data_IF_155550360779
#
_entry.id   IF_155550360779
#
_cell.length_a   1.000
_cell.length_b   1.000
_cell.length_c   1.000
_cell.angle_alpha   90.00
_cell.angle_beta   90.00
_cell.angle_gamma   90.00
#
_symmetry.space_group_name_H-M   'P 1'
#
loop_
_entity.id
_entity.type
_entity.pdbx_description
1 polymer ?
#
# COMPACT_ATOMS: atom_id res chain seq x y z
N UNK A 1 10.19 -8.62 -17.86
CA UNK A 1 10.16 -9.63 -16.67
C UNK A 1 11.13 -10.33 -16.64
N UNK A 2 11.44 -11.56 -17.34
CA UNK A 2 12.59 -12.50 -17.02
C UNK A 2 13.20 -11.90 -15.73
N UNK A 3 13.97 -10.97 -16.51
CA UNK A 3 15.66 -9.90 -15.58
C UNK A 3 14.91 -9.40 -14.48
N UNK A 4 13.88 -9.12 -14.77
CA UNK A 4 13.39 -8.45 -13.10
C UNK A 4 12.95 -9.29 -12.07
N UNK A 5 12.45 -10.62 -12.25
CA UNK A 5 12.27 -11.59 -11.39
C UNK A 5 13.63 -12.28 -10.87
N UNK A 6 14.67 -12.37 -11.90
CA UNK A 6 16.04 -12.84 -11.38
C UNK A 6 16.55 -12.19 -10.79
N UNK A 7 16.58 -10.62 -10.82
CA UNK A 7 17.03 -9.69 -9.52
C UNK A 7 16.59 -10.01 -8.51
N UNK A 8 15.31 -10.12 -8.59
CA UNK A 8 14.28 -10.32 -7.22
C UNK A 8 14.99 -11.58 -6.45
N UNK A 9 14.82 -12.45 -6.90
CA UNK A 9 15.38 -13.82 -6.53
C UNK A 9 16.72 -13.33 -6.17
N UNK A 10 17.87 -13.22 -6.91
CA UNK A 10 18.98 -13.01 -6.55
C UNK A 10 19.41 -12.00 -5.26
N UNK A 11 18.67 -11.18 -4.69
CA UNK A 11 18.35 -9.39 -3.83
C UNK A 11 17.91 -10.73 -2.55
N UNK A 12 16.95 -11.76 -2.66
CA UNK A 12 16.73 -12.24 -1.17
C UNK A 12 17.50 -13.79 -1.04
N UNK A 13 18.39 -14.23 -1.95
CA UNK A 13 19.48 -14.97 -2.22
C UNK A 13 20.32 -14.52 -1.25
N UNK A 14 20.91 -13.23 -1.83
CA UNK A 14 21.99 -12.61 -1.00
C UNK A 14 21.40 -12.12 0.50
N UNK A 15 20.37 -11.89 0.94
CA UNK A 15 19.82 -11.64 2.30
C UNK A 15 19.87 -12.87 2.85
N UNK A 16 19.48 -14.16 2.29
CA UNK A 16 19.57 -15.77 3.00
C UNK A 16 20.54 -15.84 3.34
N UNK A 17 22.13 -15.52 2.30
CA UNK A 17 23.58 -16.24 2.81
C UNK A 17 23.79 -15.36 4.01
N UNK A 18 23.60 -13.81 3.99
CA UNK A 18 24.33 -12.99 4.94
C UNK A 18 23.68 -13.65 6.40
N UNK A 19 22.60 -14.35 6.63
CA UNK A 19 21.49 -14.53 7.39
C UNK A 19 22.02 -16.22 7.70
N UNK A 20 22.59 -16.83 6.88
CA UNK A 20 22.76 -18.42 6.89
C UNK A 20 21.24 -18.83 7.43
N UNK A 21 20.37 -18.57 6.22
CA UNK A 21 19.26 -19.22 6.23
C UNK A 21 19.66 -19.91 4.85
N UNK A 22 19.41 -21.51 4.09
CA UNK A 22 19.87 -22.23 3.20
C UNK A 22 18.20 -22.21 2.40
N UNK A 23 17.24 -22.18 2.63
CA UNK A 23 16.37 -22.03 1.80
C UNK A 23 15.39 -20.73 2.33
N UNK A 24 14.59 -20.85 1.32
CA UNK A 24 12.88 -19.76 1.48
C UNK A 24 12.06 -20.49 1.25
N UNK A 25 10.64 -20.47 1.60
CA UNK A 25 9.29 -20.95 1.13
C UNK A 25 8.33 -20.19 1.16
N UNK A 26 8.31 -19.43 -0.37
CA UNK A 26 7.15 -18.64 -0.17
C UNK A 26 6.06 -18.94 -0.99
N UNK A 27 4.86 -18.67 0.03
CA UNK A 27 3.43 -19.02 0.02
C UNK A 27 2.65 -17.60 -0.08
N UNK A 28 2.75 -16.51 0.26
CA UNK A 28 1.98 -15.22 0.41
C UNK A 28 1.70 -14.97 -1.16
N UNK A 29 0.60 -14.57 -1.37
CA UNK A 29 -0.20 -14.59 -3.16
C UNK A 29 0.69 -13.14 -3.68
N UNK A 30 0.82 -12.44 -3.22
CA UNK A 30 1.16 -11.26 -3.30
C UNK A 30 2.83 -11.42 -3.60
N UNK A 31 3.56 -11.92 -2.60
CA UNK A 31 5.20 -12.59 -2.99
C UNK A 31 5.58 -13.53 -4.01
N UNK A 32 4.27 -14.67 -3.87
CA UNK A 32 4.43 -14.90 -4.93
C UNK A 32 4.73 -14.40 -6.34
N UNK A 33 3.50 -13.35 -6.50
CA UNK A 33 3.87 -12.68 -7.84
C UNK A 33 4.62 -11.58 -8.15
N UNK A 34 5.26 -11.55 -6.91
CA UNK A 34 6.90 -10.50 -6.68
C UNK A 34 7.82 -11.36 -7.05
N UNK A 35 8.14 -12.73 -7.14
CA UNK A 35 9.31 -13.78 -7.10
C UNK A 35 8.82 -14.10 -8.47
N UNK A 36 7.56 -14.71 -8.83
CA UNK A 36 7.54 -15.59 -10.26
C UNK A 36 6.29 -14.84 -11.03
N UNK A 37 6.03 -13.72 -10.89
CA UNK A 37 5.07 -13.07 -11.83
C UNK A 37 3.82 -13.70 -11.91
N UNK A 38 3.28 -14.51 -10.86
CA UNK A 38 2.36 -15.23 -11.41
C UNK A 38 1.18 -15.29 -9.35
N UNK A 39 0.31 -15.35 -9.34
CA UNK A 39 -0.72 -15.84 -8.18
C UNK A 39 -1.07 -17.14 -8.45
N UNK A 40 -0.58 -18.12 -8.91
CA UNK A 40 -1.03 -19.16 -9.07
C UNK A 40 -0.77 -19.91 -7.15
N UNK A 41 -1.50 -20.85 -7.25
CA UNK A 41 -1.89 -21.53 -5.65
C UNK A 41 -0.67 -22.49 -5.55
N UNK A 42 0.40 -22.25 -4.78
CA UNK A 42 1.72 -23.42 -4.71
C UNK A 42 2.90 -22.63 -3.62
N UNK A 43 3.80 -23.02 -3.35
CA UNK A 43 5.08 -22.67 -2.78
C UNK A 43 6.01 -22.51 -3.91
N UNK A 44 6.96 -21.29 -3.49
CA UNK A 44 8.35 -21.29 -4.48
C UNK A 44 9.11 -21.47 -3.35
N UNK A 45 9.95 -22.36 -3.57
CA UNK A 45 11.02 -22.70 -3.05
C UNK A 45 12.54 -21.88 -3.75
N UNK A 46 13.17 -20.99 -2.75
CA UNK A 46 14.10 -19.77 -3.57
C UNK A 46 15.97 -20.64 -2.51
N UNK A 47 16.34 -21.40 -2.70
CA UNK A 47 17.13 -21.96 -2.77
C UNK A 47 18.38 -20.44 -1.96
N UNK A 48 19.34 -20.63 -1.24
CA UNK A 48 20.91 -19.59 -0.85
C UNK A 48 21.17 -19.55 -1.96
N UNK A 49 21.53 -20.78 -2.45
CA UNK A 49 22.70 -20.77 -4.18
C UNK A 49 21.50 -21.97 -5.08
N UNK A 50 21.57 -21.72 -5.91
CA UNK A 50 21.44 -22.30 -7.34
C UNK A 50 19.43 -21.64 -7.98
N UNK A 51 18.59 -22.44 -8.37
CA UNK A 51 17.53 -22.34 -9.24
C UNK A 51 16.40 -22.64 -8.07
N UNK A 52 15.33 -21.41 -7.96
CA UNK A 52 14.62 -21.78 -7.44
C UNK A 52 13.51 -22.54 -8.32
N UNK A 53 12.63 -23.22 -7.85
CA UNK A 53 11.97 -23.94 -7.99
C UNK A 53 10.25 -23.55 -7.60
N UNK A 54 9.23 -23.64 -8.23
CA UNK A 54 7.81 -22.96 -8.19
C UNK A 54 6.95 -24.40 -7.92
N UNK A 55 6.70 -24.55 -7.26
CA UNK A 55 5.55 -25.71 -6.94
C UNK A 55 4.43 -25.44 -7.07
N UNK A 56 3.38 -25.65 -7.99
CA UNK A 56 2.41 -25.43 -7.95
C UNK A 56 0.94 -26.23 -7.81
N UNK A 57 -0.05 -26.04 -6.94
CA UNK A 57 -1.17 -27.16 -6.44
C UNK A 57 -2.05 -26.79 -7.20
N UNK A 58 -2.45 -25.54 -7.68
CA UNK A 58 -3.83 -25.65 -8.58
C UNK A 58 -3.36 -24.41 -9.90
N UNK A 59 -4.40 -24.70 -11.09
CA UNK A 59 -4.01 -24.06 -12.47
C UNK A 59 -2.71 -24.16 -12.87
N UNK A 60 -1.54 -25.35 -12.94
CA UNK A 60 -0.42 -25.58 -13.13
C UNK A 60 -0.11 -25.03 -14.70
N UNK A 61 -1.24 -25.35 -15.70
CA UNK A 61 -0.86 -24.75 -16.89
C UNK A 61 -0.77 -23.11 -17.19
N UNK A 62 -1.71 -22.58 -16.18
CA UNK A 62 -1.88 -21.13 -16.24
C UNK A 62 -0.43 -20.38 -15.74
N UNK A 63 -0.22 -20.72 -14.24
CA UNK A 63 1.79 -20.64 -13.86
C UNK A 63 2.27 -20.87 -15.19
N UNK A 64 2.12 -21.86 -15.64
CA UNK A 64 3.58 -21.95 -16.45
C UNK A 64 3.54 -21.05 -17.47
N UNK A 65 2.34 -20.35 -18.04
CA UNK A 65 2.27 -18.75 -19.29
C UNK A 65 2.98 -18.34 -18.36
N UNK A 66 2.39 -17.66 -17.24
CA UNK A 66 2.62 -16.48 -16.21
C UNK A 66 4.11 -16.07 -16.37
N UNK A 67 4.69 -17.33 -15.03
CA UNK A 67 5.82 -17.32 -14.56
C UNK A 67 7.05 -17.02 -16.13
N UNK A 68 8.17 -16.64 -16.17
CA UNK A 68 9.71 -16.50 -16.71
C UNK A 68 10.49 -17.75 -16.30
N UNK A 69 10.13 -18.26 -14.43
CA UNK A 69 10.88 -19.50 -13.97
C UNK A 69 10.80 -20.53 -15.13
N UNK A 70 11.89 -21.66 -14.88
CA UNK A 70 12.44 -22.33 -15.77
C UNK A 70 11.90 -23.53 -14.57
N UNK A 71 11.67 -23.77 -13.61
CA UNK A 71 11.52 -25.16 -12.41
C UNK A 71 10.18 -24.83 -12.20
N UNK A 72 9.35 -25.25 -13.24
CA UNK A 72 7.74 -25.09 -12.26
C UNK A 72 7.39 -26.26 -12.50
N UNK A 73 6.70 -26.86 -11.04
CA UNK A 73 6.73 -28.16 -11.30
C UNK A 73 4.94 -28.34 -10.49
N UNK A 74 4.11 -29.67 -10.90
CA UNK A 74 2.99 -29.14 -10.34
C UNK A 74 2.87 -30.55 -9.04
N UNK A 75 2.33 -29.72 -8.04
CA UNK A 75 2.29 -29.97 -6.46
C UNK A 75 1.42 -30.73 -6.35
N UNK A 76 1.04 -32.22 -6.05
CA UNK A 76 0.05 -33.12 -5.86
C UNK A 76 -0.31 -33.19 -4.41
N UNK A 77 0.63 -32.48 -3.39
CA UNK A 77 0.24 -32.69 -1.97
C UNK A 77 1.16 -31.87 -1.30
N UNK A 78 1.06 -31.58 -0.19
CA UNK A 78 1.89 -31.08 0.30
C UNK A 78 2.60 -31.62 1.08
N UNK A 79 2.82 -32.75 1.02
CA UNK A 79 3.42 -34.32 1.47
C UNK A 79 5.14 -34.29 0.51
N UNK A 80 4.75 -34.05 -0.21
CA UNK A 80 6.04 -33.70 -1.45
C UNK A 80 7.18 -32.54 -1.28
N UNK A 81 6.27 -31.35 -0.37
CA UNK A 81 7.32 -30.46 -0.14
C UNK A 81 8.84 -30.62 0.33
N UNK A 82 8.78 -31.08 1.72
CA UNK A 82 10.17 -31.62 1.94
C UNK A 82 11.27 -32.11 1.24
N UNK A 83 10.43 -32.97 0.54
CA UNK A 83 11.71 -33.37 -0.68
C UNK A 83 11.87 -32.73 -1.47
N UNK A 84 10.89 -32.35 -2.30
CA UNK A 84 11.26 -31.17 -2.72
C UNK A 84 12.34 -29.60 -2.54
N UNK A 85 12.16 -29.30 -1.13
CA UNK A 85 13.22 -28.81 -0.50
C UNK A 85 14.52 -29.22 -0.57
N UNK A 86 14.85 -30.56 -0.18
CA UNK A 86 15.67 -31.11 -0.24
C UNK A 86 16.66 -31.14 -1.58
N UNK A 87 15.74 -31.76 -2.66
CA UNK A 87 16.25 -31.66 -4.35
C UNK A 87 16.86 -30.13 -4.78
N UNK A 88 16.36 -29.12 -4.37
CA UNK A 88 16.22 -28.10 -4.53
C UNK A 88 17.73 -27.19 -3.50
N UNK A 89 17.69 -27.25 -2.86
CA UNK A 89 18.24 -26.59 -1.62
C UNK A 89 19.62 -27.48 -0.86
N UNK A 90 19.47 -28.97 -0.92
CA UNK A 90 19.90 -29.71 -0.23
C UNK A 90 19.44 -30.38 1.22
N UNK A 91 20.44 -30.12 2.30
CA UNK A 91 19.92 -29.95 3.77
C UNK A 91 19.79 -28.88 4.03
N UNK A 92 18.64 -28.71 4.78
CA UNK A 92 18.37 -27.16 5.40
C UNK A 92 18.60 -27.92 6.53
N UNK A 93 19.28 -26.92 7.59
CA UNK A 93 18.99 -26.21 8.78
C UNK A 93 18.04 -25.24 9.75
N UNK A 94 18.54 -24.00 8.20
CA UNK A 94 17.24 -22.91 8.58
C UNK A 94 16.55 -22.93 7.60
N UNK A 95 15.33 -22.78 7.68
CA UNK A 95 14.36 -22.81 6.99
C UNK A 95 13.55 -20.85 6.64
N UNK A 96 13.37 -20.09 5.79
CA UNK A 96 12.79 -19.04 6.25
C UNK A 96 11.47 -18.99 5.42
N UNK A 97 10.62 -18.47 6.54
CA UNK A 97 8.73 -18.05 5.81
C UNK A 97 8.50 -17.10 6.32
N UNK A 98 7.64 -16.93 6.03
CA UNK A 98 6.67 -15.33 6.24
C UNK A 98 5.99 -15.61 7.11
N UNK A 99 6.21 -15.05 8.34
CA UNK A 99 5.68 -15.81 9.21
C UNK A 99 4.63 -14.76 9.62
N UNK A 100 4.73 -13.09 9.07
CA UNK A 100 3.82 -12.28 9.24
C UNK A 100 2.20 -12.34 8.92
N UNK A 101 2.23 -13.68 7.97
CA UNK A 101 1.10 -13.94 6.89
C UNK A 101 0.91 -15.19 7.38
N UNK A 102 1.57 -15.65 7.70
CA UNK A 102 1.66 -17.60 7.34
C UNK A 102 0.78 -17.77 9.46
N UNK A 103 -0.89 -18.33 8.93
CA UNK A 103 -2.17 -18.78 9.70
C UNK A 103 -0.79 -19.65 10.79
N UNK A 104 -1.68 -19.82 12.33
CA UNK A 104 -0.48 -20.65 13.13
C UNK A 104 -0.52 -22.25 12.97
N UNK A 105 -1.65 -22.41 12.33
CA UNK A 105 -2.19 -23.62 11.62
C UNK A 105 -1.16 -24.75 10.67
N UNK A 106 -0.56 -23.43 9.86
CA UNK A 106 0.04 -23.68 8.68
C UNK A 106 1.51 -23.79 9.47
N UNK A 107 1.93 -23.29 10.14
CA UNK A 107 3.04 -23.13 11.10
C UNK A 107 3.67 -24.09 11.57
N UNK A 108 2.29 -24.49 12.68
CA UNK A 108 2.99 -25.78 12.93
C UNK A 108 2.95 -27.29 12.00
N UNK A 109 1.97 -27.04 11.21
CA UNK A 109 2.04 -28.16 9.73
C UNK A 109 3.50 -28.02 9.16
N UNK A 110 4.21 -27.18 8.88
CA UNK A 110 5.87 -26.72 8.27
C UNK A 110 6.53 -27.07 9.37
N UNK A 111 6.69 -26.71 10.49
CA UNK A 111 7.36 -27.20 11.56
C UNK A 111 7.58 -29.04 11.46
N UNK A 112 6.08 -29.36 11.76
CA UNK A 112 6.10 -30.75 11.74
C UNK A 112 7.16 -31.56 10.47
N UNK A 113 6.63 -31.02 9.07
CA UNK A 113 7.29 -31.36 7.73
C UNK A 113 8.26 -31.50 8.00
N UNK A 114 8.87 -30.24 8.28
CA UNK A 114 10.65 -30.07 8.30
C UNK A 114 11.24 -29.71 9.93
N UNK A 115 10.74 -31.17 10.73
CA UNK A 115 11.02 -30.93 12.12
C UNK A 115 12.65 -30.94 12.70
N UNK A 116 13.46 -31.10 12.03
CA UNK A 116 14.81 -30.96 11.66
C UNK A 116 15.36 -29.43 11.33
N UNK A 117 14.82 -28.90 11.10
CA UNK A 117 15.21 -27.58 10.64
C UNK A 117 14.40 -26.84 11.40
N UNK A 118 15.60 -25.22 11.86
CA UNK A 118 14.91 -23.93 12.43
C UNK A 118 14.36 -23.25 11.79
N UNK A 119 12.58 -22.67 12.00
CA UNK A 119 11.98 -21.63 11.00
C UNK A 119 12.06 -20.20 11.44
N UNK A 120 12.57 -19.55 10.50
CA UNK A 120 13.08 -18.63 10.30
C UNK A 120 12.02 -17.25 9.88
N UNK A 121 11.71 -15.85 10.64
CA UNK A 121 10.75 -15.21 9.95
C UNK A 121 11.94 -14.32 8.59
N UNK A 122 11.40 -15.19 7.52
CA UNK A 122 12.09 -14.09 6.59
C UNK A 122 10.88 -12.51 5.76
N UNK A 123 9.57 -12.67 6.45
CA UNK A 123 8.87 -11.29 6.32
C UNK A 123 9.28 -10.15 6.41
N UNK A 124 10.54 -9.52 7.16
CA UNK A 124 11.29 -8.24 7.42
C UNK A 124 11.82 -8.14 5.92
N UNK A 125 12.67 -9.64 5.72
CA UNK A 125 13.91 -9.08 4.31
C UNK A 125 13.12 -9.34 2.82
N UNK A 126 11.60 -9.59 3.15
CA UNK A 126 10.76 -9.50 2.28
C UNK A 126 10.37 -7.97 1.86
N UNK A 127 9.91 -7.40 3.13
CA UNK A 127 9.25 -6.09 2.97
C UNK A 127 10.62 -5.13 2.46
N UNK A 128 11.44 -5.33 3.30
CA UNK A 128 12.60 -4.23 2.44
C UNK A 128 13.16 -4.47 1.03
N UNK A 129 12.89 -6.01 0.74
CA UNK A 129 13.37 -5.80 -0.62
C UNK A 129 12.14 -5.21 -1.49
N UNK A 130 10.90 -5.54 -0.92
CA UNK A 130 9.75 -4.51 -1.73
C UNK A 130 9.52 -2.93 -1.50
N UNK A 131 10.34 -2.38 -0.58
CA UNK A 131 10.48 -1.46 -0.26
C UNK A 131 10.96 0.07 -1.62
N UNK A 132 12.09 -1.13 -1.86
CA UNK A 132 12.78 -0.34 -3.55
C UNK A 132 12.13 -0.67 -4.39
N UNK A 133 10.69 0.32 -4.91
CA UNK A 133 10.72 -0.37 -6.61
C UNK A 133 11.83 -0.13 -7.81
N UNK A 134 11.82 -1.22 -8.93
CA UNK A 134 12.37 -0.61 -9.72
C UNK A 134 11.99 -0.31 -10.71
N UNK A 135 12.60 0.44 -11.71
CA UNK A 135 12.02 1.39 -12.91
C UNK A 135 10.93 0.92 -13.38
N UNK A 136 11.33 -1.06 -13.63
CA UNK A 136 9.57 -1.68 -14.28
C UNK A 136 8.52 -1.21 -13.49
N UNK A 137 8.59 -1.44 -12.10
CA UNK A 137 7.99 -1.20 -11.29
C UNK A 137 7.12 0.58 -11.04
N UNK A 138 8.33 0.97 -10.95
CA UNK A 138 7.75 2.48 -10.69
C UNK A 138 7.02 2.66 -12.42
N UNK A 139 6.77 2.46 -14.05
CA UNK A 139 6.45 2.62 -14.86
C UNK A 139 4.90 2.18 -14.76
N UNK A 140 4.19 1.03 -13.84
CA UNK A 140 3.17 0.59 -13.93
C UNK A 140 3.01 1.10 -12.28
N UNK A 141 3.71 2.00 -11.78
CA UNK A 141 2.69 3.05 -10.87
C UNK A 141 2.10 4.09 -11.63
N UNK A 142 2.91 4.54 -12.26
CA UNK A 142 2.36 6.03 -13.11
C UNK A 142 1.10 5.09 -14.13
N UNK A 143 0.94 4.59 -14.44
CA UNK A 143 0.26 4.40 -15.20
C UNK A 143 -1.09 3.81 -14.18
N UNK A 144 -0.73 3.38 -12.68
CA UNK A 144 -1.71 3.69 -12.01
C UNK A 144 -2.16 5.13 -12.01
N UNK A 145 -1.45 6.25 -11.27
CA UNK A 145 -1.35 7.44 -11.55
C UNK A 145 -2.56 7.77 -12.34
N UNK A 146 -1.88 7.12 -14.00
CA UNK A 146 -2.72 8.41 -14.85
C UNK A 146 -4.53 8.09 -14.71
N UNK A 147 -5.09 6.68 -14.28
CA UNK A 147 -5.89 6.11 -14.22
C UNK A 147 -6.68 7.12 -12.89
N UNK A 148 -6.18 7.08 -11.76
CA UNK A 148 -6.05 8.03 -10.93
C UNK A 148 -6.66 9.94 -10.86
N UNK A 149 -5.60 10.42 -11.71
CA UNK A 149 -5.78 11.46 -12.30
C UNK A 149 -7.62 11.68 -13.23
N UNK A 150 -7.54 10.55 -13.91
CA UNK A 150 -8.73 10.74 -14.88
C UNK A 150 -9.67 10.21 -14.55
N UNK A 151 -9.85 9.83 -13.02
CA UNK A 151 -11.17 9.41 -12.24
C UNK A 151 -11.35 10.76 -11.15
N UNK A 152 -10.52 11.72 -11.30
CA UNK A 152 -10.27 12.63 -10.31
C UNK A 152 -10.58 13.73 -11.00
N UNK A 153 -10.35 13.57 -12.33
CA UNK A 153 -10.99 14.49 -13.09
C UNK A 153 -12.82 14.55 -13.65
N UNK A 154 -13.09 13.83 -13.29
CA UNK A 154 -14.79 13.09 -13.40
C UNK A 154 -15.21 13.46 -12.59
N UNK A 155 -15.06 13.57 -11.05
CA UNK A 155 -15.04 14.28 -9.88
C UNK A 155 -16.73 14.95 -10.46
N UNK A 156 -16.13 16.34 -10.83
CA UNK A 156 -17.23 17.24 -10.66
C UNK A 156 -18.20 16.87 -11.89
N UNK A 157 -18.27 16.00 -13.01
CA UNK A 157 -19.10 15.19 -13.26
C UNK A 157 -20.35 14.47 -12.52
N UNK A 158 -20.15 13.85 -11.88
CA UNK A 158 -20.51 12.88 -10.69
C UNK A 158 -21.13 13.48 -9.47
N UNK A 159 -20.30 14.50 -8.99
CA UNK A 159 -20.81 15.07 -7.53
C UNK A 159 -21.89 16.38 -7.62
N UNK A 160 -22.84 15.92 -6.65
CA UNK A 160 -24.17 16.83 -7.37
C UNK A 160 -25.23 16.62 -5.65
N UNK A 161 -25.58 17.91 -5.69
CA UNK A 161 -26.20 18.02 -4.48
C UNK A 161 -27.61 16.59 -4.58
N UNK A 162 -28.14 15.86 -3.37
CA UNK A 162 -29.03 15.10 -3.12
C UNK A 162 -28.76 13.52 -3.56
N UNK A 163 -28.05 13.55 -4.21
CA UNK A 163 -27.16 12.22 -4.08
C UNK A 163 -26.70 11.53 -2.98
N UNK A 164 -26.76 10.25 -2.96
CA UNK A 164 -25.95 9.30 -1.21
C UNK A 164 -24.59 9.27 -1.72
N UNK A 165 -23.56 9.32 -0.83
CA UNK A 165 -22.25 9.33 -0.75
C UNK A 165 -21.87 7.74 -1.84
N UNK A 166 -22.24 6.66 -1.44
CA UNK A 166 -22.59 5.61 -1.71
C UNK A 166 -22.56 5.61 -3.50
N UNK A 167 -23.90 6.25 -3.81
CA UNK A 167 -24.03 6.39 -5.07
C UNK A 167 -22.88 7.63 -6.05
N UNK A 168 -22.13 8.26 -5.43
CA UNK A 168 -21.39 9.05 -5.88
C UNK A 168 -20.22 8.09 -6.01
N UNK A 169 -19.92 7.39 -5.18
CA UNK A 169 -18.96 6.37 -4.72
C UNK A 169 -18.56 5.70 -6.10
N UNK A 170 -20.01 4.69 -6.20
CA UNK A 170 -19.98 3.77 -7.21
C UNK A 170 -19.84 4.40 -8.77
N UNK A 171 -20.10 5.78 -8.97
CA UNK A 171 -19.79 5.87 -10.30
C UNK A 171 -18.59 6.32 -10.95
N UNK A 172 -17.37 6.84 -9.57
CA UNK A 172 -16.19 6.70 -10.12
C UNK A 172 -15.54 5.60 -9.78
N UNK A 173 -15.70 4.30 -8.78
CA UNK A 173 -15.35 3.14 -8.92
C UNK A 173 -15.41 2.47 -10.27
N UNK A 174 -16.71 3.07 -11.07
CA UNK A 174 -17.12 2.09 -12.30
C UNK A 174 -16.20 3.03 -13.12
N UNK A 175 -15.98 4.32 -12.98
CA UNK A 175 -15.04 4.71 -14.28
C UNK A 175 -13.67 4.00 -13.57
N UNK A 176 -13.15 3.99 -12.58
CA UNK A 176 -12.18 3.33 -12.44
C UNK A 176 -12.01 2.37 -12.89
N UNK A 177 -13.10 1.13 -12.69
CA UNK A 177 -13.13 0.05 -13.83
C UNK A 177 -12.53 -0.21 -15.08
N UNK A 178 -13.27 0.71 -15.41
CA UNK A 178 -13.27 0.74 -16.99
C UNK A 178 -12.18 1.36 -17.60
N UNK A 179 -11.39 1.99 -16.74
CA UNK A 179 -9.86 2.35 -16.85
C UNK A 179 -8.86 1.89 -16.91
N UNK A 180 -9.36 0.28 -16.21
CA UNK A 180 -8.26 -0.50 -16.28
C UNK A 180 -7.89 -0.72 -14.57
N UNK A 181 -8.58 -0.20 -13.88
CA UNK A 181 -8.43 -0.58 -12.21
C UNK A 181 -8.51 -2.21 -11.63
N UNK A 182 -7.88 -2.30 -11.42
CA UNK A 182 -8.63 -4.33 -10.93
C UNK A 182 -9.18 -4.83 -10.50
N UNK A 183 -9.52 -3.75 -9.29
CA UNK A 183 -11.16 -4.02 -8.26
C UNK A 183 -10.70 -4.62 -6.72
N UNK A 184 -9.54 -4.75 -6.79
CA UNK A 184 -8.94 -5.34 -5.06
C UNK A 184 -7.79 -4.54 -4.70
N UNK A 185 -7.67 -3.91 -3.45
CA UNK A 185 -6.34 -3.20 -2.86
C UNK A 185 -5.93 -4.64 -2.11
N UNK A 186 -5.01 -4.91 -1.82
CA UNK A 186 -4.44 -5.94 -0.93
C UNK A 186 -3.59 -5.17 0.20
N UNK A 187 -3.81 -5.73 0.92
CA UNK A 187 -3.21 -5.13 2.69
C UNK A 187 -2.72 -6.62 3.20
N UNK A 188 -1.20 -6.52 3.70
CA UNK A 188 -0.82 -7.02 4.70
C UNK A 188 -1.03 -7.46 5.99
N UNK A 189 -1.57 -6.28 6.76
CA UNK A 189 -1.48 -6.26 8.26
C UNK A 189 -2.84 -7.38 8.76
N UNK A 190 -2.39 -7.75 8.94
CA UNK A 190 -4.05 -8.92 9.54
C UNK A 190 -5.21 -8.11 10.38
N UNK A 191 -6.72 -8.12 9.65
CA UNK A 191 -7.69 -7.66 9.86
C UNK A 191 -7.20 -6.39 8.96
N UNK A 192 -7.05 -5.55 8.44
CA UNK A 192 -6.76 -4.49 7.61
C UNK A 192 -7.38 -4.89 6.08
N UNK A 193 -8.65 -4.08 5.82
CA UNK A 193 -9.15 -4.06 4.37
C UNK A 193 -9.62 -2.84 4.15
N UNK A 194 -9.55 -2.84 2.94
CA UNK A 194 -10.01 -1.90 2.39
C UNK A 194 -10.62 -1.92 0.44
N UNK A 195 -11.84 -1.55 0.06
CA UNK A 195 -12.31 -2.13 -0.86
C UNK A 195 -11.69 -1.17 -2.10
N UNK A 196 -11.99 0.50 -2.19
CA UNK A 196 -11.24 1.63 -3.21
C UNK A 196 -10.85 2.32 -2.55
N UNK A 197 -10.93 3.09 -1.11
CA UNK A 197 -10.64 3.90 -0.67
C UNK A 197 -12.47 4.37 0.15
N UNK A 198 -11.57 5.77 0.57
CA UNK A 198 -12.66 6.57 1.70
C UNK A 198 -13.39 7.93 0.33
N UNK A 199 -14.58 7.60 0.30
CA UNK A 199 -15.39 8.72 -0.66
C UNK A 199 -16.23 9.06 0.19
N UNK A 200 -16.18 10.35 0.80
CA UNK A 200 -16.80 10.47 2.44
C UNK A 200 -17.41 12.38 2.29
N UNK A 201 -18.33 12.75 2.16
CA UNK A 201 -18.78 14.29 2.52
C UNK A 201 -19.51 14.91 4.00
N UNK A 202 -18.93 16.07 4.14
CA UNK A 202 -19.36 16.80 5.69
C UNK A 202 -18.80 16.28 6.65
N UNK A 203 -19.31 16.07 7.28
CA UNK A 203 -19.30 15.01 8.65
C UNK A 203 -19.16 13.71 9.01
N UNK A 204 -19.63 12.89 7.91
CA UNK A 204 -18.65 11.73 7.32
C UNK A 204 -17.28 11.37 7.55
N UNK A 205 -17.16 12.49 6.90
CA UNK A 205 -15.05 13.02 6.63
C UNK A 205 -14.37 12.81 8.22
N UNK A 206 -14.55 13.11 9.21
CA UNK A 206 -14.66 13.23 10.31
C UNK A 206 -14.44 11.93 11.42
N UNK A 207 -15.66 10.68 10.85
CA UNK A 207 -15.27 9.85 11.58
C UNK A 207 -14.38 8.71 11.64
N UNK A 208 -13.73 8.44 12.88
CA UNK A 208 -12.75 7.75 12.49
C UNK A 208 -13.37 5.83 12.54
N UNK A 209 -12.50 5.57 12.20
CA UNK A 209 -12.36 3.65 11.80
C UNK A 209 -11.69 2.89 12.91
N UNK A 210 -11.70 1.42 12.45
CA UNK A 210 -10.73 0.56 12.48
C UNK A 210 -9.64 0.20 12.20
N UNK A 211 -9.63 1.33 10.81
CA UNK A 211 -8.15 1.38 9.79
C UNK A 211 -7.31 2.72 10.15
N UNK A 212 -6.31 1.81 9.96
CA UNK A 212 -5.12 2.65 10.58
C UNK A 212 -5.02 4.02 9.55
N UNK A 213 -5.66 5.03 9.87
CA UNK A 213 -5.47 6.32 8.81
C UNK A 213 -5.95 7.41 9.32
N UNK A 214 -5.67 8.52 9.01
CA UNK A 214 -6.61 9.43 9.49
C UNK A 214 -7.88 9.85 9.05
N UNK A 215 -8.55 9.21 8.24
CA UNK A 215 -9.77 8.92 7.28
C UNK A 215 -10.26 7.71 7.59
N UNK A 216 -11.73 7.63 7.53
CA UNK A 216 -12.30 6.39 8.13
C UNK A 216 -13.63 6.22 7.54
N UNK A 217 -14.08 6.71 7.94
CA UNK A 217 -16.19 6.88 7.90
C UNK A 217 -16.85 5.86 7.88
N UNK A 218 -18.43 6.20 7.91
CA UNK A 218 -19.20 5.13 8.73
C UNK A 218 -19.62 4.20 7.85
N UNK A 219 -19.47 4.08 6.67
CA UNK A 219 -19.69 2.77 5.53
C UNK A 219 -21.52 2.28 5.59
N UNK A 220 -21.29 1.48 5.02
CA UNK A 220 -23.05 1.11 4.80
C UNK A 220 -23.34 0.41 5.86
N UNK A 221 -22.39 0.14 6.80
CA UNK A 221 -23.21 -0.86 8.16
C UNK A 221 -22.02 -1.27 8.83
N UNK A 222 -22.44 -1.04 10.21
CA UNK A 222 -21.42 -1.51 11.15
C UNK A 222 -20.12 -3.20 10.70
N UNK A 223 -20.67 -3.84 9.83
CA UNK A 223 -19.85 -5.15 9.68
C UNK A 223 -18.92 -4.42 8.47
N UNK A 224 -19.30 -3.17 7.94
CA UNK A 224 -17.83 -3.06 7.49
C UNK A 224 -17.84 -1.28 7.33
N UNK A 225 -17.26 -0.75 8.54
CA UNK A 225 -17.81 0.67 9.30
C UNK A 225 -16.43 1.56 8.49
N UNK A 226 -16.35 1.54 7.43
CA UNK A 226 -15.49 2.43 6.51
C UNK A 226 -15.75 2.97 5.19
N UNK A 227 -15.67 4.08 4.63
CA UNK A 227 -15.87 4.48 3.41
C UNK A 227 -16.98 5.53 3.33
N UNK A 228 -17.49 5.36 2.33
CA UNK A 228 -19.28 5.85 1.97
C UNK A 228 -20.31 5.79 2.68
N UNK A 229 -20.79 6.06 3.12
CA UNK A 229 -22.27 5.91 3.92
C UNK A 229 -23.23 6.14 2.75
N UNK A 230 -24.70 6.29 3.82
CA UNK A 230 -25.90 6.04 3.46
C UNK A 230 -26.48 7.93 3.12
N UNK A 231 -25.03 8.82 3.91
CA UNK A 231 -25.28 9.98 3.44
C UNK A 231 -26.01 10.94 2.29
N UNK A 232 -26.98 12.09 2.63
CA UNK A 232 -27.35 12.70 0.97
C UNK A 232 -26.26 13.50 0.95
N UNK A 233 -25.49 13.91 -0.09
CA UNK A 233 -24.42 15.06 -0.27
C UNK A 233 -25.31 16.29 -0.20
N UNK A 234 -25.02 17.49 0.01
CA UNK A 234 -26.10 18.63 0.11
C UNK A 234 -24.96 20.04 -0.84
N UNK A 235 -25.74 20.96 -0.69
CA UNK A 235 -25.06 21.91 -1.05
C UNK A 235 -24.52 22.63 0.07
N UNK A 236 -23.22 22.85 -0.21
CA UNK A 236 -21.86 23.42 0.68
C UNK A 236 -21.12 22.49 1.53
N UNK A 237 -21.52 21.12 1.01
CA UNK A 237 -20.57 19.77 1.50
C UNK A 237 -19.27 19.76 1.03
N UNK A 238 -18.21 19.75 2.26
CA UNK A 238 -16.79 19.30 1.68
C UNK A 238 -16.65 17.85 0.94
N UNK A 239 -15.96 17.51 0.16
CA UNK A 239 -16.18 16.09 -0.31
C UNK A 239 -14.80 15.82 -0.47
N UNK A 240 -14.43 14.45 0.25
CA UNK A 240 -13.30 14.22 0.24
C UNK A 240 -12.98 12.55 -0.44
N UNK A 241 -12.51 12.45 -1.65
CA UNK A 241 -12.03 11.58 -2.56
C UNK A 241 -10.79 11.13 -2.13
N UNK A 242 -10.44 10.13 -1.70
CA UNK A 242 -9.45 9.29 -1.01
C UNK A 242 -9.09 8.20 -1.57
N UNK A 243 -8.35 7.95 -2.61
CA UNK A 243 -8.84 6.65 -3.16
C UNK A 243 -7.79 5.77 -3.74
N UNK A 244 -7.43 4.69 -3.79
CA UNK A 244 -6.78 3.82 -4.10
C UNK A 244 -6.56 3.17 -5.54
N UNK A 245 -6.27 3.47 -6.63
CA UNK A 245 -6.13 2.87 -7.73
C UNK A 245 -4.84 2.07 -8.11
N UNK A 246 -5.62 0.28 -8.53
CA UNK A 246 -4.35 -0.46 -8.49
C UNK A 246 -4.44 -1.17 -9.84
N UNK A 247 -3.18 -1.06 -10.39
CA UNK A 247 -3.12 -1.61 -11.75
C UNK A 247 -1.44 -2.40 -12.16
N UNK A 248 -1.94 -3.36 -12.27
CA UNK A 248 -1.20 -4.72 -12.75
C UNK A 248 -0.71 -4.81 -11.56
N UNK A 249 -1.49 -5.37 -10.38
CA UNK A 249 -1.25 -5.31 -9.15
C UNK A 249 -0.55 -4.31 -7.84
N UNK A 250 -0.21 -3.13 -8.52
CA UNK A 250 0.87 -2.19 -8.06
C UNK A 250 -0.62 -1.35 -7.57
N UNK A 251 -0.14 -0.53 -6.26
CA UNK A 251 -1.34 0.60 -5.57
C UNK A 251 -0.57 1.84 -6.04
N UNK A 252 -1.53 2.99 -6.33
CA UNK A 252 -1.60 4.32 -5.91
C UNK A 252 -2.38 5.04 -5.24
N UNK A 253 -2.02 5.50 -4.21
CA UNK A 253 -3.17 6.13 -3.40
C UNK A 253 -2.45 7.79 -3.78
N UNK A 254 -4.10 8.28 -3.43
CA UNK A 254 -4.25 9.82 -4.00
C UNK A 254 -5.56 10.40 -3.22
N UNK A 255 -4.98 11.24 -2.46
CA UNK A 255 -6.63 12.36 -1.92
C UNK A 255 -6.14 13.26 -2.03
N UNK A 256 -7.76 13.93 -3.03
CA UNK A 256 -8.11 15.56 -3.20
C UNK A 256 -9.71 15.21 -2.32
N UNK A 257 -9.45 17.19 -2.26
CA UNK A 257 -10.72 17.61 -1.96
C UNK A 257 -11.62 18.18 -2.71
N UNK A 258 -12.74 18.36 -2.66
CA UNK A 258 -13.95 19.19 -3.31
C UNK A 258 -14.79 19.98 -2.58
N UNK A 259 -15.36 20.55 -3.09
CA UNK A 259 -16.51 21.45 -2.59
C UNK A 259 -17.74 21.92 -3.15
N UNK A 260 -18.97 21.32 -2.75
CA UNK A 260 -19.94 21.48 -3.33
C UNK A 260 -20.46 23.18 -3.28
N UNK A 261 -19.95 24.32 -3.96
CA UNK A 261 -20.41 25.50 -3.65
C UNK A 261 -19.10 25.83 -3.50
N UNK A 262 -18.72 26.79 -2.49
CA UNK A 262 -17.66 27.88 -1.79
C UNK A 262 -16.87 26.69 -0.38
N UNK A 263 -15.91 27.11 -0.62
CA UNK A 263 -15.17 26.04 0.28
C UNK A 263 -14.84 27.23 1.43
N UNK A 264 -15.44 26.51 2.84
CA UNK A 264 -15.36 27.88 4.18
C UNK A 264 -13.79 28.32 4.23
N UNK A 265 -13.81 29.45 5.20
CA UNK A 265 -12.48 30.29 4.85
C UNK A 265 -11.03 29.21 6.00
N UNK A 266 -12.11 28.56 6.60
CA UNK A 266 -11.39 27.83 7.96
C UNK A 266 -11.12 26.33 7.12
N UNK A 267 -11.25 26.01 6.15
CA UNK A 267 -10.53 25.07 4.97
C UNK A 267 -9.72 25.13 4.15
N UNK A 268 -10.12 26.15 3.61
CA UNK A 268 -8.99 27.29 2.91
C UNK A 268 -8.06 26.99 3.67
N UNK A 269 -8.13 27.95 4.95
CA UNK A 269 -6.89 28.05 5.22
C UNK A 269 -6.06 26.80 5.82
N UNK A 270 -6.82 25.98 6.44
CA UNK A 270 -6.02 24.39 6.63
C UNK A 270 -5.70 23.69 5.71
N UNK A 271 -6.30 23.66 4.65
CA UNK A 271 -5.82 23.13 3.37
C UNK A 271 -4.64 23.45 3.42
N UNK A 272 -4.52 24.98 2.86
CA UNK A 272 -3.10 25.39 2.56
C UNK A 272 -1.77 25.47 3.29
N UNK A 273 -2.28 25.34 4.57
CA UNK A 273 -1.01 24.90 5.73
C UNK A 273 -0.76 23.37 5.64
N UNK A 274 -1.55 22.54 5.57
CA UNK A 274 -1.21 20.98 4.96
C UNK A 274 -0.37 20.94 3.81
N UNK A 275 -0.94 21.94 2.30
CA UNK A 275 -0.21 21.57 1.54
C UNK A 275 1.14 22.35 1.99
N UNK A 276 1.10 23.03 2.76
CA UNK A 276 2.89 23.40 2.65
C UNK A 276 3.72 22.68 3.84
N UNK A 277 3.14 21.79 4.84
CA UNK A 277 3.73 21.15 5.06
C UNK A 277 4.27 20.29 4.40
N UNK A 278 3.57 19.67 3.52
CA UNK A 278 3.63 18.39 2.31
C UNK A 278 5.07 19.13 1.84
N UNK A 279 4.67 19.86 1.14
CA UNK A 279 5.67 20.56 0.20
C UNK A 279 7.10 20.69 1.29
N UNK A 280 7.50 21.17 2.09
CA UNK A 280 8.28 20.85 2.91
C UNK A 280 8.66 19.74 3.52
N UNK A 281 7.74 18.93 3.62
CA UNK A 281 8.61 17.63 3.61
C UNK A 281 9.34 16.97 2.44
N UNK A 282 9.11 16.95 0.99
CA UNK A 282 9.15 16.90 -0.23
C UNK A 282 10.31 17.42 -0.47
N UNK A 283 10.79 18.49 -0.02
CA UNK A 283 12.04 19.65 -0.15
C UNK A 283 12.82 19.00 0.54
N UNK A 284 12.79 18.59 2.16
CA UNK A 284 13.42 17.68 3.24
C UNK A 284 14.04 16.88 3.01
N UNK A 285 13.24 15.89 2.29
CA UNK A 285 13.57 14.65 1.63
C UNK A 285 14.79 14.08 0.65
N UNK A 286 15.87 14.35 1.04
CA UNK A 286 17.32 14.21 0.36
C UNK A 286 17.69 12.65 1.18
N UNK A 287 19.07 12.61 -0.18
CA UNK A 287 19.71 11.05 0.28
C UNK A 287 20.16 11.23 1.83
N UNK A 288 19.61 9.81 2.42
CA UNK A 288 19.99 10.01 3.48
C UNK A 288 19.44 10.63 4.96
N UNK A 289 18.38 11.14 4.62
CA UNK A 289 17.39 11.57 5.52
C UNK A 289 16.36 10.68 6.18
N UNK A 290 16.25 10.75 7.21
CA UNK A 290 15.65 9.87 7.96
C UNK A 290 13.85 9.94 7.82
N UNK A 291 13.50 8.70 7.53
CA UNK A 291 11.63 8.80 7.67
C UNK A 291 10.94 9.19 9.02
N UNK A 292 12.14 9.02 10.10
CA UNK A 292 11.88 10.02 11.55
C UNK A 292 11.80 11.20 11.47
N UNK A 293 13.50 11.67 11.27
CA UNK A 293 13.09 12.61 10.65
C UNK A 293 12.17 13.38 10.10
N UNK A 294 12.18 13.35 8.84
CA UNK A 294 10.50 13.54 7.78
C UNK A 294 9.48 13.93 8.77
N UNK A 295 8.99 12.51 9.53
CA UNK A 295 8.16 13.07 10.67
C UNK A 295 7.66 13.77 11.23
N UNK A 296 8.62 13.84 12.23
CA UNK A 296 9.38 14.59 13.58
C UNK A 296 8.82 15.91 13.09
N UNK A 297 9.43 16.30 12.04
CA UNK A 297 9.42 17.75 11.24
C UNK A 297 8.08 17.95 10.88
N UNK A 298 7.24 17.72 10.08
CA UNK A 298 5.76 17.91 10.06
C UNK A 298 5.14 17.94 10.64
N UNK A 299 5.17 16.66 11.95
CA UNK A 299 4.31 16.90 13.53
C UNK A 299 4.94 18.29 13.93
N UNK A 300 5.75 18.99 13.99
CA UNK A 300 6.16 20.01 15.06
C UNK A 300 5.65 21.21 13.69
N UNK A 301 6.04 21.16 12.64
CA UNK A 301 5.56 22.13 12.03
C UNK A 301 3.59 22.50 12.39
N UNK A 302 2.94 21.21 12.09
CA UNK A 302 2.07 21.01 12.38
C UNK A 302 1.02 21.99 13.75
N UNK A 303 1.85 21.39 15.05
CA UNK A 303 1.89 22.11 16.38
C UNK A 303 2.57 23.77 16.12
N UNK A 304 3.44 24.25 15.66
CA UNK A 304 3.77 25.20 15.72
C UNK A 304 2.41 26.62 14.49
N UNK A 305 1.97 25.78 13.60
CA UNK A 305 1.14 26.03 12.47
C UNK A 305 -0.62 26.43 13.62
N UNK A 306 -1.06 25.61 14.44
CA UNK A 306 -1.57 25.43 16.15
C UNK A 306 -2.63 24.29 15.85
N UNK A 307 -1.95 23.44 14.63
CA UNK A 307 -2.61 21.73 14.39
C UNK A 307 -2.25 20.87 15.72
N UNK A 308 -1.86 20.86 16.49
CA UNK A 308 -1.17 19.94 17.24
C UNK A 308 -2.01 18.73 18.05
N UNK A 309 -3.06 19.13 18.01
CA UNK A 309 -4.04 18.16 18.59
C UNK A 309 -5.42 17.75 17.45
N UNK A 310 -5.19 18.19 16.41
CA UNK A 310 -5.88 17.98 14.84
C UNK A 310 -5.00 17.19 13.57
N UNK A 311 -3.94 17.36 13.97
CA UNK A 311 -2.95 16.53 12.92
C UNK A 311 -2.99 15.25 12.79
N UNK A 312 -2.87 14.72 11.56
CA UNK A 312 -3.15 12.89 11.30
C UNK A 312 -4.68 12.57 11.90
N UNK A 313 -5.44 13.08 12.53
CA UNK A 313 -6.79 12.87 13.40
C UNK A 313 -6.91 13.48 14.32
N UNK A 314 -7.81 12.85 15.32
CA UNK A 314 -7.77 13.83 16.68
C UNK A 314 -8.35 12.39 18.14
N UNK A 315 -7.38 13.31 19.04
CA UNK A 315 -7.73 12.42 20.27
C UNK A 315 -7.13 11.27 20.13
N UNK A 316 -7.45 10.46 20.73
CA UNK A 316 -6.95 8.84 20.29
C UNK A 316 -6.74 8.10 19.29
N UNK A 317 -7.24 8.34 18.43
CA UNK A 317 -7.33 8.11 17.20
C UNK A 317 -6.90 8.76 15.86
N UNK A 318 -5.41 9.02 16.25
CA UNK A 318 -4.42 9.84 15.91
C UNK A 318 -3.44 8.88 14.85
N UNK A 319 -3.36 9.18 13.85
CA UNK A 319 -2.26 8.73 13.36
C UNK A 319 -0.48 8.90 13.29
N UNK A 320 -0.12 7.62 14.05
CA UNK A 320 0.93 8.20 14.36
C UNK A 320 2.69 8.50 13.21
N UNK A 321 1.86 8.27 11.83
CA UNK A 321 2.65 8.56 10.99
C UNK A 321 2.16 9.53 9.62
N UNK A 322 3.15 10.04 8.78
CA UNK A 322 2.39 11.19 7.84
C UNK A 322 2.58 10.20 6.23
N UNK A 323 2.66 9.01 6.26
CA UNK A 323 3.11 8.51 5.00
C UNK A 323 3.46 7.19 5.53
N UNK A 324 2.94 6.24 4.33
CA UNK A 324 3.01 4.64 3.78
C UNK A 324 3.47 3.89 3.13
N UNK A 325 4.44 3.42 2.96
CA UNK A 325 4.99 2.62 1.11
C UNK A 325 3.49 2.20 0.70
N UNK A 326 3.39 2.24 -0.57
CA UNK A 326 2.93 1.56 -1.39
C UNK A 326 3.47 0.79 -2.54
N UNK A 327 2.82 -0.21 -2.84
CA UNK A 327 3.67 -1.34 -3.92
C UNK A 327 2.45 -2.38 -4.51
N UNK A 328 2.44 -3.54 -4.17
CA UNK A 328 1.92 -4.52 -4.81
C UNK A 328 0.97 -4.74 -3.63
N UNK A 329 1.16 -4.24 -2.47
CA UNK A 329 0.00 -4.10 -1.06
C UNK A 329 0.15 -2.37 -0.67
N UNK A 330 -1.24 -1.95 0.09
CA UNK A 330 -1.38 -0.55 0.38
C UNK A 330 -0.45 -0.01 1.54
N UNK A 331 -0.23 -0.47 2.73
CA UNK A 331 0.59 -0.41 3.40
C UNK A 331 1.86 -1.37 3.13
N UNK A 332 2.99 -1.00 2.53
CA UNK A 332 4.27 -1.14 2.44
C UNK A 332 5.08 -1.02 3.27
N UNK A 333 6.54 -0.78 3.56
CA UNK A 333 7.73 -0.08 3.64
C UNK A 333 7.51 0.91 2.31
N UNK A 334 8.62 2.56 2.97
CA UNK A 334 8.67 3.02 3.86
C UNK A 334 7.86 3.38 4.97
N UNK A 335 7.20 3.25 6.11
CA UNK A 335 6.48 3.98 6.99
C UNK A 335 6.97 5.55 7.44
N UNK A 336 6.64 6.55 7.05
CA UNK A 336 7.29 7.88 7.57
C UNK A 336 6.45 8.21 8.74
N UNK A 337 7.00 7.87 9.98
CA UNK A 337 6.64 7.92 11.44
C UNK A 337 7.91 7.99 12.56
N UNK A 338 8.29 8.84 13.50
CA UNK A 338 9.14 8.76 14.27
C UNK A 338 9.78 7.49 14.82
N UNK A 339 9.44 6.54 14.54
CA UNK A 339 9.93 4.80 14.95
C UNK A 339 10.56 4.15 13.45
N UNK A 340 10.53 4.56 12.42
CA UNK A 340 11.42 4.15 11.40
C UNK A 340 12.26 4.88 11.09
N UNK A 341 14.20 4.45 11.14
CA UNK A 341 14.78 4.93 10.65
C UNK A 341 15.41 4.76 9.30
N UNK A 342 14.46 4.79 8.43
CA UNK A 342 15.27 4.02 7.03
C UNK A 342 15.61 5.12 6.59
N UNK A 343 16.76 5.72 5.91
CA UNK A 343 17.21 6.70 5.30
C UNK A 343 16.63 6.69 3.88
N UNK A 344 16.14 7.69 3.15
CA UNK A 344 15.91 8.10 2.21
C UNK A 344 17.00 7.60 1.09
N UNK A 345 16.35 6.92 0.20
CA UNK A 345 17.34 5.76 -0.84
C UNK A 345 16.50 5.66 -1.94
N UNK A 346 17.40 5.64 -3.40
CA UNK A 346 16.31 5.24 -4.83
C UNK A 346 15.63 4.22 -5.02
N UNK A 347 14.69 4.54 -5.22
CA UNK A 347 13.45 3.61 -5.25
C UNK A 347 12.52 3.66 -4.14
N UNK A 348 12.31 4.27 -3.50
CA UNK A 348 11.08 4.10 -2.45
C UNK A 348 9.96 4.98 -3.06
N UNK A 349 8.71 4.26 -3.14
CA UNK A 349 7.71 4.79 -3.33
C UNK A 349 6.52 4.60 -2.25
N UNK A 350 6.02 6.12 -1.81
CA UNK A 350 5.27 6.00 -0.28
C UNK A 350 3.96 7.30 -0.86
N UNK A 351 3.11 6.74 0.26
CA UNK A 351 1.86 7.87 0.08
C UNK A 351 2.20 8.74 1.19
N UNK A 352 2.37 9.89 0.73
CA UNK A 352 2.45 11.33 1.85
C UNK A 352 1.17 12.07 1.87
N UNK A 353 0.76 12.05 3.36
CA UNK A 353 -0.47 12.47 3.35
C UNK A 353 -0.85 13.56 4.86
N UNK A 354 -0.19 14.70 4.52
CA UNK A 354 -0.56 15.46 6.30
C UNK A 354 -1.75 15.82 5.80
N UNK A 355 -2.61 15.48 6.49
CA UNK A 355 -4.19 15.42 6.75
C UNK A 355 -4.31 16.35 7.81
N UNK A 356 -5.09 17.57 8.09
CA UNK A 356 -5.41 18.97 9.09
C UNK A 356 -7.26 17.95 9.49
N UNK A 357 -7.49 17.51 10.58
CA UNK A 357 -9.00 17.11 11.06
C UNK A 357 -9.48 18.78 11.44
N UNK A 358 -10.55 19.13 10.62
CA UNK A 358 -11.78 20.03 11.18
C UNK A 358 -12.74 19.34 12.14
N UNK A 359 -12.90 19.36 12.94
CA UNK A 359 -13.64 18.31 13.78
C UNK A 359 -15.19 18.76 13.24
N UNK A 360 -15.95 17.43 13.00
CA UNK A 360 -17.51 17.52 12.51
C UNK A 360 -17.81 18.82 10.91
N UNK A 361 -16.88 18.77 10.64
CA UNK A 361 -16.55 19.75 9.49
C UNK A 361 -16.08 18.67 8.37
N UNK A 362 -14.98 19.10 8.15
CA UNK A 362 -13.88 18.71 7.03
C UNK A 362 -12.25 17.67 7.24
N UNK A 363 -11.68 17.34 6.44
CA UNK A 363 -10.24 17.27 6.30
C UNK A 363 -9.84 17.91 5.42
N UNK A 364 -8.58 18.37 5.89
CA UNK A 364 -7.98 19.49 4.71
C UNK A 364 -6.66 18.72 4.54
N UNK A 365 -6.47 18.95 3.66
CA UNK A 365 -5.05 18.06 2.82
C UNK A 365 -4.74 17.44 1.71
N UNK A 366 -3.32 16.70 1.45
CA UNK A 366 -3.52 15.80 -0.08
C UNK A 366 -2.76 14.90 0.32
N UNK A 367 -3.56 13.98 -0.89
CA UNK A 367 -2.51 12.84 -0.15
C UNK A 367 -1.80 12.72 -1.70
N UNK A 368 -0.36 12.27 -2.18
CA UNK A 368 0.21 12.03 -3.26
C UNK A 368 1.28 10.86 -2.85
N UNK A 369 1.09 9.85 -4.28
CA UNK A 369 2.16 8.95 -3.86
C UNK A 369 3.15 9.81 -4.83
N UNK A 370 4.10 9.45 -4.07
CA UNK A 370 5.17 10.15 -4.37
C UNK A 370 6.71 9.42 -4.78
N UNK A 371 7.68 9.16 -5.24
CA UNK A 371 8.89 8.12 -5.46
C UNK A 371 10.54 8.95 -5.33
N UNK A 372 11.00 8.42 -4.51
CA UNK A 372 12.55 8.63 -4.62
C UNK A 372 13.23 8.48 -5.31
N UNK A 373 13.92 9.59 -6.54
CA UNK A 373 14.63 9.30 -7.60
C UNK A 373 16.13 9.02 -7.26
N UNK A 374 16.87 9.13 -6.36
CA UNK A 374 17.95 9.26 -5.58
C UNK A 374 18.61 10.41 -5.34
N UNK A 375 17.60 11.56 -6.04
CA UNK A 375 18.11 12.81 -5.31
C UNK A 375 16.52 13.94 -4.44
N UNK A 376 15.89 13.33 -5.14
CA UNK A 376 14.48 14.33 -4.62
C UNK A 376 13.60 13.13 -4.55
N UNK A 377 12.46 13.92 -3.92
CA UNK A 377 10.95 13.30 -4.23
C UNK A 377 10.00 13.68 -4.94
N UNK A 378 9.73 12.91 -6.17
CA UNK A 378 8.93 13.10 -7.17
C UNK A 378 7.63 12.83 -6.85
N UNK A 379 6.32 13.42 -7.65
CA UNK A 379 5.10 13.30 -7.37
C UNK A 379 4.89 12.50 -8.39
N UNK A 380 3.98 11.36 -8.00
CA UNK A 380 3.68 10.26 -9.07
C UNK A 380 1.94 10.92 -9.74
N UNK A 381 1.47 11.26 -8.67
CA UNK A 381 -0.21 11.75 -9.03
C UNK A 381 0.11 13.25 -9.34
N UNK A 382 -0.56 13.68 -10.29
CA UNK A 382 -0.59 14.82 -11.01
C UNK A 382 -1.72 15.74 -10.82
N UNK A 383 -3.21 15.37 -10.27
CA UNK A 383 -4.08 15.95 -10.27
C UNK A 383 -4.02 16.94 -9.73
N UNK A 384 -4.69 18.59 -9.48
CA UNK A 384 -4.43 19.32 -9.13
C UNK A 384 -4.55 19.11 -7.64
N UNK A 385 -3.76 20.02 -6.76
CA UNK A 385 -3.83 20.21 -5.56
C UNK A 385 -4.58 20.53 -4.08
N UNK A 386 -4.92 22.02 -5.35
CA UNK A 386 -5.89 23.11 -4.84
C UNK A 386 -7.83 22.33 -4.58
N UNK A 387 -8.10 22.80 -3.39
CA UNK A 387 -9.54 22.91 -3.14
C UNK A 387 -10.36 22.61 -3.76
N UNK A 388 -11.19 21.77 -4.94
CA UNK A 388 -12.05 22.16 -6.44
C UNK A 388 -13.30 22.41 -5.84
N UNK A 389 -13.75 23.48 -6.43
CA UNK A 389 -14.96 23.86 -6.04
C UNK A 389 -15.94 23.56 -7.12
N UNK A 390 -17.16 22.99 -7.23
CA UNK A 390 -18.19 22.33 -7.95
C UNK A 390 -19.64 22.66 -7.71
#
# INVERSE_FOLDING_TARGET
MKTEIDSRIGKLQGKLKEQEIEAAIITQSVDLFYFTGSCQKGHLIIPAEGEACYLVSKSFERAKKETPLTSVEYQQSFRQLPTKVQETAGDVKKLGLELDVLPAALYFRYQEAFGGAEIIDISPLIKELRMYKSPYEIEIIRKGAEISHRMLEAVPRFLKAGRREVEFAADLEHLARTLGHQGGVRMRQYNQEVFYGHIMSGENITFSSFFDGPTGGPGLSPAYPQGPGWKIIEQGDVVLVDYVTVYNGYCVDCTRVFCLGTPPQALKKAHQDALYIHEEVIKAAKPGTLCSELSNMAFKMAAELGYGENFMGYGTDKAGFIGHGVGLELDELPVITAKQHFPMAEGMVFALEPKILLKGTAIAGVENTVYFNGNNLEKITIHPEEIISV
#
